data_IF_987546143768
#
_entry.id   IF_987546143768
#
_cell.length_a   1.000
_cell.length_b   1.000
_cell.length_c   1.000
_cell.angle_alpha   90.00
_cell.angle_beta   90.00
_cell.angle_gamma   90.00
#
_symmetry.space_group_name_H-M   'P 1'
#
loop_
_entity.id
_entity.type
_entity.pdbx_description
1 polymer ?
#
# COMPACT_ATOMS: atom_id res chain seq x y z
N UNK A 1 -13.73 25.85 0.45
CA UNK A 1 -14.05 24.81 0.46
C UNK A 1 -13.59 23.68 0.32
N UNK A 2 -12.50 23.33 -0.46
CA UNK A 2 -11.72 22.04 -1.35
C UNK A 2 -10.63 22.69 -0.82
N UNK A 3 -9.83 23.57 -0.33
CA UNK A 3 -8.49 24.03 -0.16
C UNK A 3 -7.50 23.60 0.76
N UNK A 4 -8.69 22.99 1.56
CA UNK A 4 -7.26 22.68 3.00
C UNK A 4 -6.76 21.26 2.46
N UNK A 5 -7.36 20.78 2.03
CA UNK A 5 -6.66 19.06 1.68
C UNK A 5 -5.75 19.33 0.44
N UNK A 6 -6.25 20.54 -0.45
CA UNK A 6 -4.75 20.79 -1.48
C UNK A 6 -4.12 21.59 -0.75
N UNK A 7 -3.77 21.84 0.63
CA UNK A 7 -2.96 22.92 1.02
C UNK A 7 -2.07 22.07 2.13
N UNK A 8 -2.48 20.79 2.48
CA UNK A 8 -1.17 19.82 3.63
C UNK A 8 -0.26 19.00 2.63
N UNK A 9 -0.52 18.44 1.79
CA UNK A 9 0.19 17.69 0.05
C UNK A 9 1.26 18.95 -0.33
N UNK A 10 2.33 18.79 0.15
CA UNK A 10 3.32 19.56 0.29
C UNK A 10 3.60 19.52 -1.72
N UNK A 11 4.16 20.76 -2.08
CA UNK A 11 4.16 20.55 -4.07
C UNK A 11 3.01 20.79 -4.67
N UNK A 12 3.37 20.86 -6.04
CA UNK A 12 2.83 20.65 -7.07
C UNK A 12 1.74 19.38 -7.38
N UNK A 13 0.77 19.65 -7.84
CA UNK A 13 -0.32 18.48 -8.28
C UNK A 13 -0.07 17.36 -8.68
N UNK A 14 1.34 17.27 -9.52
CA UNK A 14 1.97 16.01 -9.95
C UNK A 14 3.20 15.44 -8.78
N UNK A 15 3.62 16.07 -8.20
CA UNK A 15 4.16 15.60 -6.80
C UNK A 15 2.96 14.59 -5.81
N UNK A 16 2.03 15.60 -5.35
CA UNK A 16 0.57 14.22 -4.76
C UNK A 16 0.45 13.78 -5.35
N UNK A 17 0.18 13.41 -6.47
CA UNK A 17 0.18 12.19 -8.12
C UNK A 17 1.29 11.60 -7.44
N UNK A 18 2.19 11.27 -7.15
CA UNK A 18 3.61 10.80 -7.15
C UNK A 18 3.77 10.05 -5.54
N UNK A 19 3.36 10.89 -4.62
CA UNK A 19 3.52 10.82 -3.67
C UNK A 19 2.35 9.65 -3.06
N UNK A 20 0.93 9.73 -3.55
CA UNK A 20 -0.02 9.13 -2.97
C UNK A 20 0.27 7.23 -3.64
N UNK A 21 0.79 7.75 -5.33
CA UNK A 21 1.32 6.20 -6.05
C UNK A 21 2.33 5.58 -5.02
N UNK A 22 3.65 6.32 -4.31
CA UNK A 22 4.47 5.52 -3.67
C UNK A 22 3.60 5.20 -2.31
N UNK A 23 2.56 6.08 -1.85
CA UNK A 23 1.83 5.17 -0.57
C UNK A 23 1.05 4.20 -0.66
N UNK A 24 0.64 3.99 -1.87
CA UNK A 24 -0.25 3.15 -2.70
C UNK A 24 0.41 1.64 -2.92
N UNK A 25 1.70 1.93 -3.65
CA UNK A 25 2.82 0.82 -4.25
C UNK A 25 3.47 0.39 -2.17
N UNK A 26 3.70 1.69 -1.67
CA UNK A 26 4.17 0.96 0.12
C UNK A 26 3.33 0.22 0.74
N UNK A 27 1.78 0.09 0.54
CA UNK A 27 0.88 -0.43 1.14
C UNK A 27 0.44 -2.00 0.46
N UNK A 28 1.03 -1.63 -0.61
CA UNK A 28 0.78 -2.95 -1.54
C UNK A 28 2.11 -3.93 -1.32
N UNK A 29 2.66 -3.57 -1.06
CA UNK A 29 4.34 -3.96 -0.76
C UNK A 29 4.06 -4.58 0.46
N UNK A 30 3.62 -3.80 1.53
CA UNK A 30 3.79 -4.01 3.03
C UNK A 30 3.12 -5.11 2.73
N UNK A 31 1.57 -5.26 1.78
CA UNK A 31 0.56 -6.51 1.99
C UNK A 31 1.00 -7.59 1.74
N UNK A 32 1.64 -7.95 0.55
CA UNK A 32 2.52 -8.71 0.07
C UNK A 32 3.57 -9.43 0.87
N UNK A 33 4.48 -8.60 1.37
CA UNK A 33 5.78 -9.33 1.91
C UNK A 33 5.43 -9.36 3.24
N UNK A 34 4.54 -8.68 3.78
CA UNK A 34 4.72 -8.97 5.28
C UNK A 34 2.69 -9.83 5.61
N UNK A 35 1.76 -9.05 5.47
CA UNK A 35 1.07 -9.35 5.50
C UNK A 35 0.23 -10.63 5.01
N UNK A 36 1.16 -10.99 3.63
CA UNK A 36 0.48 -12.37 2.90
C UNK A 36 0.84 -13.30 3.66
N UNK A 37 2.45 -13.22 3.91
CA UNK A 37 2.87 -14.67 4.96
C UNK A 37 2.30 -14.88 5.72
N UNK A 38 2.19 -13.66 6.46
CA UNK A 38 1.52 -13.87 8.09
C UNK A 38 0.27 -14.44 7.72
N UNK A 39 -0.75 -14.28 7.05
CA UNK A 39 -1.89 -14.60 6.76
C UNK A 39 -1.95 -16.30 6.31
N UNK A 40 -1.31 -16.70 4.76
CA UNK A 40 -0.91 -17.65 4.87
C UNK A 40 -0.36 -18.99 5.95
N UNK A 41 0.51 -18.41 6.50
CA UNK A 41 0.83 -19.14 8.25
C UNK A 41 -0.29 -19.63 8.81
N UNK A 42 -1.32 -18.35 9.60
CA UNK A 42 -2.36 -18.57 10.10
C UNK A 42 -3.69 -19.33 9.36
N UNK A 43 -3.82 -18.72 8.10
CA UNK A 43 -5.06 -19.68 7.56
C UNK A 43 -4.61 -20.31 6.29
N UNK A 44 -3.35 -20.68 5.90
CA UNK A 44 -2.99 -21.65 4.85
C UNK A 44 -3.54 -21.46 3.62
N UNK A 45 -3.40 -20.30 3.04
CA UNK A 45 -4.29 -19.56 2.02
C UNK A 45 -3.82 -20.15 0.78
N UNK A 46 -2.55 -20.61 0.77
CA UNK A 46 -2.19 -21.50 -0.92
C UNK A 46 -2.35 -22.95 -0.46
N UNK A 47 -2.96 -23.67 -0.48
CA UNK A 47 -3.42 -24.76 -0.04
C UNK A 47 -1.78 -25.51 0.22
N UNK A 48 -1.96 -26.92 0.80
CA UNK A 48 -0.57 -27.90 1.09
C UNK A 48 0.21 -28.05 0.29
N UNK A 49 0.50 -27.13 -0.79
CA UNK A 49 1.91 -26.52 -1.85
C UNK A 49 3.10 -27.52 -1.32
N UNK A 50 3.14 -28.68 -0.44
CA UNK A 50 3.73 -29.72 -0.23
C UNK A 50 4.81 -29.43 -1.26
N UNK A 51 5.52 -29.02 -1.79
CA UNK A 51 7.36 -29.15 -2.85
C UNK A 51 8.29 -30.01 -1.74
#
# INVERSE_FOLDING_TARGET
MYGWIWRHLPGPVWLRLIEALILAAAVVLLLFEVVFPWANEVWNLSGEATV
#
